data_IF_038874729589
#
_entry.id   IF_038874729589
#
_cell.length_a   1.000
_cell.length_b   1.000
_cell.length_c   1.000
_cell.angle_alpha   90.00
_cell.angle_beta   90.00
_cell.angle_gamma   90.00
#
_symmetry.space_group_name_H-M   'P 1'
#
loop_
_entity.id
_entity.type
_entity.pdbx_description
1 polymer ?
#
# COMPACT_ATOMS: atom_id res chain seq x y z
N UNK A 1 -22.31 3.16 -20.75
CA UNK A 1 -21.09 2.45 -21.26
C UNK A 1 -21.07 1.97 -19.77
N UNK A 2 -20.76 0.43 -20.23
CA UNK A 2 -19.92 -0.66 -19.28
C UNK A 2 -19.09 -1.56 -19.88
N UNK A 3 -17.75 -1.42 -19.27
CA UNK A 3 -17.25 -1.80 -19.75
C UNK A 3 -16.21 -2.68 -19.04
N UNK A 4 -15.04 -4.10 -19.52
CA UNK A 4 -14.20 -4.54 -18.55
C UNK A 4 -13.14 -4.24 -19.24
N UNK A 5 -11.92 -4.49 -18.22
CA UNK A 5 -10.42 -4.82 -19.04
C UNK A 5 -10.06 -5.52 -18.20
N UNK A 6 -9.18 -6.83 -18.66
CA UNK A 6 -8.56 -7.15 -17.89
C UNK A 6 -7.11 -7.70 -18.16
N UNK A 7 -6.44 -7.55 -17.48
CA UNK A 7 -4.67 -7.12 -17.83
C UNK A 7 -4.35 -8.66 -16.91
N UNK A 8 -3.01 -8.98 -18.05
CA UNK A 8 -2.10 -10.31 -17.39
C UNK A 8 -0.93 -10.08 -17.95
N UNK A 9 -0.13 -9.62 -17.39
CA UNK A 9 1.05 -8.94 -17.82
C UNK A 9 2.50 -9.87 -16.77
N UNK A 10 3.38 -10.46 -17.91
CA UNK A 10 4.64 -10.52 -17.31
C UNK A 10 5.80 -8.99 -17.20
N UNK A 11 6.20 -9.26 -15.61
CA UNK A 11 7.81 -8.45 -15.91
C UNK A 11 7.17 -6.94 -16.00
N UNK A 12 5.75 -6.94 -15.13
CA UNK A 12 4.90 -5.69 -15.21
C UNK A 12 5.61 -4.84 -14.04
N UNK A 13 5.77 -3.12 -14.05
CA UNK A 13 6.04 -2.56 -13.63
C UNK A 13 5.24 -1.51 -12.99
N UNK A 14 5.10 -0.75 -11.69
CA UNK A 14 4.01 0.07 -11.62
C UNK A 14 4.25 1.37 -11.99
N UNK A 15 3.98 2.50 -12.34
CA UNK A 15 3.96 3.79 -13.74
C UNK A 15 3.96 4.87 -11.98
N UNK A 16 5.32 5.67 -11.57
CA UNK A 16 5.34 6.64 -10.83
C UNK A 16 4.41 7.59 -10.95
N UNK A 17 3.31 7.97 -10.18
CA UNK A 17 2.02 8.98 -9.64
C UNK A 17 2.13 9.44 -8.41
N UNK A 18 0.97 10.05 -7.82
CA UNK A 18 0.74 10.49 -6.48
C UNK A 18 0.47 9.27 -5.65
N UNK A 19 -0.21 8.14 -5.71
CA UNK A 19 -0.76 7.00 -5.11
C UNK A 19 0.89 6.15 -5.09
N UNK A 20 1.41 5.92 -5.72
CA UNK A 20 2.68 5.23 -5.89
C UNK A 20 3.76 5.94 -4.87
N UNK A 21 3.81 7.67 -4.96
CA UNK A 21 4.64 8.18 -4.55
C UNK A 21 4.12 8.30 -2.31
N UNK A 22 2.77 8.21 -2.35
CA UNK A 22 2.82 8.17 -1.23
C UNK A 22 2.39 6.75 -0.54
N UNK A 23 2.81 5.97 -1.10
CA UNK A 23 2.86 4.79 -0.32
C UNK A 23 4.80 4.47 -0.70
N UNK A 24 5.18 4.95 -1.72
CA UNK A 24 6.74 5.25 -1.11
C UNK A 24 6.75 6.07 0.12
N UNK A 25 6.82 7.14 0.34
CA UNK A 25 6.65 8.03 1.92
C UNK A 25 6.47 6.79 2.98
N UNK A 26 5.38 6.03 2.85
CA UNK A 26 4.90 5.00 3.92
C UNK A 26 5.78 4.51 4.22
N UNK A 27 6.11 3.43 2.87
CA UNK A 27 7.56 2.63 3.40
C UNK A 27 8.49 2.70 3.15
N UNK A 28 9.13 3.41 2.87
CA UNK A 28 9.73 4.39 2.50
C UNK A 28 10.90 3.28 1.28
N UNK A 29 10.15 2.88 0.81
CA UNK A 29 10.41 1.90 -0.67
C UNK A 29 10.07 2.05 -1.59
N UNK A 30 10.70 2.48 -2.73
CA UNK A 30 10.22 2.63 -4.27
C UNK A 30 9.92 1.48 -4.71
N UNK A 31 8.29 1.20 -4.39
CA UNK A 31 7.94 0.20 -5.19
C UNK A 31 7.84 0.37 -6.93
N UNK A 32 7.56 1.42 -7.68
CA UNK A 32 7.92 1.44 -8.80
C UNK A 32 8.92 0.94 -9.38
N UNK A 33 10.20 0.56 -8.92
CA UNK A 33 11.58 0.00 -9.08
C UNK A 33 11.12 -1.62 -9.24
N UNK A 34 10.43 -1.87 -8.40
CA UNK A 34 10.45 -2.89 -8.47
C UNK A 34 9.68 -3.96 -9.93
N UNK A 35 10.10 -4.99 -10.12
CA UNK A 35 10.15 -6.17 -11.53
C UNK A 35 8.90 -7.13 -10.75
N UNK A 36 7.39 -7.09 -11.08
CA UNK A 36 6.70 -8.03 -10.86
C UNK A 36 6.29 -8.42 -11.67
N UNK A 37 6.98 -10.06 -11.62
CA UNK A 37 6.75 -11.62 -12.62
C UNK A 37 5.19 -11.81 -13.15
N UNK A 38 4.54 -11.81 -11.71
CA UNK A 38 3.16 -11.94 -12.65
C UNK A 38 2.24 -10.02 -11.94
N UNK A 39 1.38 -9.81 -12.70
CA UNK A 39 0.73 -8.63 -13.05
C UNK A 39 -1.06 -8.60 -12.99
N UNK A 40 -1.73 -8.88 -12.62
CA UNK A 40 -2.89 -9.40 -12.68
C UNK A 40 -4.35 -7.80 -12.27
N UNK A 41 -4.68 -7.35 -13.30
CA UNK A 41 -5.54 -6.19 -13.01
C UNK A 41 -7.15 -6.37 -13.55
N UNK A 42 -7.74 -6.58 -12.84
CA UNK A 42 -9.15 -6.44 -13.53
C UNK A 42 -10.09 -5.01 -12.75
N UNK A 43 -10.10 -4.46 -13.87
CA UNK A 43 -11.62 -3.36 -13.40
C UNK A 43 -12.62 -3.38 -14.27
N UNK A 44 -13.56 -3.41 -13.71
CA UNK A 44 -15.11 -3.24 -13.89
C UNK A 44 -15.63 -1.56 -14.15
N UNK A 45 -15.87 -1.26 -15.31
CA UNK A 45 -16.64 0.43 -16.24
C UNK A 45 -17.85 -0.03 -15.85
N UNK A 46 -18.80 1.19 -15.02
CA UNK A 46 -19.86 1.48 -15.27
C UNK A 46 -19.86 2.99 -15.15
N UNK A 47 -20.61 3.64 -16.32
CA UNK A 47 -20.09 4.88 -16.56
C UNK A 47 -19.15 5.49 -16.04
N UNK A 48 -19.29 6.37 -14.18
CA UNK A 48 -18.18 7.06 -14.04
C UNK A 48 -17.15 6.10 -12.68
N UNK A 49 -17.89 4.86 -12.44
CA UNK A 49 -17.43 3.94 -11.03
C UNK A 49 -16.49 3.00 -11.91
N UNK A 50 -15.51 2.63 -11.38
CA UNK A 50 -14.55 1.95 -11.38
C UNK A 50 -14.52 0.82 -10.25
N UNK A 51 -14.55 -0.42 -10.39
CA UNK A 51 -14.17 -1.49 -9.58
C UNK A 51 -13.03 -1.91 -10.21
N UNK A 52 -11.93 -1.80 -9.07
CA UNK A 52 -10.33 -2.85 -9.23
C UNK A 52 -9.97 -3.57 -8.75
N UNK A 53 -9.78 -4.55 -8.62
CA UNK A 53 -8.58 -5.76 -8.25
C UNK A 53 -7.49 -5.30 -8.99
N UNK A 54 -6.39 -5.77 -8.22
CA UNK A 54 -4.81 -5.45 -8.26
C UNK A 54 -4.29 -6.86 -8.02
N UNK A 55 -3.40 -7.54 -8.59
CA UNK A 55 -2.71 -8.37 -7.91
C UNK A 55 -1.12 -9.13 -8.64
N UNK A 56 -0.21 -8.79 -8.21
CA UNK A 56 1.13 -8.09 -8.63
C UNK A 56 2.13 -9.04 -7.41
N UNK A 57 3.18 -9.75 -7.95
CA UNK A 57 3.91 -10.88 -7.33
C UNK A 57 5.43 -10.83 -7.71
N UNK A 58 6.05 -10.30 -6.96
CA UNK A 58 7.63 -10.28 -7.13
C UNK A 58 8.28 -11.30 -6.07
N UNK A 59 9.99 -11.38 -6.29
CA UNK A 59 10.87 -12.51 -5.33
C UNK A 59 10.01 -11.96 -3.67
N UNK A 60 10.48 -10.82 -3.70
CA UNK A 60 10.22 -10.29 -1.92
C UNK A 60 8.89 -9.19 -1.79
N UNK A 61 8.35 -9.06 -2.79
CA UNK A 61 7.44 -7.98 -2.70
C UNK A 61 5.53 -8.41 -3.61
N UNK A 62 4.94 -7.90 -3.09
CA UNK A 62 3.52 -8.51 -3.65
C UNK A 62 2.69 -7.09 -3.25
N UNK A 63 1.67 -6.81 -3.96
CA UNK A 63 0.84 -5.77 -4.38
C UNK A 63 -0.85 -6.28 -4.13
N UNK A 64 -1.38 -6.25 -3.31
CA UNK A 64 -2.74 -6.70 -3.55
C UNK A 64 -3.82 -5.14 -3.00
N UNK A 65 -5.01 -5.54 -4.01
CA UNK A 65 -5.68 -4.22 -3.93
C UNK A 65 -6.86 -5.10 -4.08
N UNK A 66 -7.65 -5.26 -3.38
CA UNK A 66 -9.27 -6.36 -3.58
C UNK A 66 -10.59 -5.11 -3.61
N UNK A 67 -11.09 -5.35 -4.50
CA UNK A 67 -12.05 -3.99 -4.44
C UNK A 67 -12.21 -2.79 -4.39
N UNK A 68 -10.91 -2.70 -4.76
CA UNK A 68 -10.50 -1.16 -4.82
C UNK A 68 -11.82 -0.25 -5.87
N UNK A 69 -12.16 0.84 -5.55
CA UNK A 69 -13.00 1.37 -6.43
C UNK A 69 -12.67 3.23 -6.69
N UNK A 70 -13.01 3.82 -8.01
CA UNK A 70 -12.72 4.78 -8.17
C UNK A 70 -13.72 5.39 -9.14
N UNK A 71 -13.98 6.99 -9.12
CA UNK A 71 -14.93 7.49 -9.80
C UNK A 71 -13.89 8.24 -10.90
N UNK A 72 -14.29 8.01 -12.24
CA UNK A 72 -13.23 8.89 -13.21
C UNK A 72 -13.64 10.14 -13.61
N UNK A 73 -14.88 10.79 -12.81
CA UNK A 73 -15.32 11.73 -12.77
C UNK A 73 -14.90 13.21 -11.55
N UNK A 74 -15.23 12.60 -10.76
CA UNK A 74 -15.00 13.40 -9.28
C UNK A 74 -13.32 12.99 -8.87
N UNK A 75 -12.44 11.68 -9.55
CA UNK A 75 -11.29 11.58 -9.16
C UNK A 75 -11.66 10.86 -7.44
N UNK A 76 -12.27 10.78 -7.02
CA UNK A 76 -13.08 9.79 -5.87
C UNK A 76 -12.12 8.38 -6.04
N UNK A 77 -11.56 7.93 -5.06
CA UNK A 77 -10.71 6.72 -5.00
C UNK A 77 -10.72 5.88 -3.31
N UNK A 78 -10.88 4.87 -3.25
CA UNK A 78 -10.89 4.15 -2.31
C UNK A 78 -10.46 2.77 -2.73
N UNK A 79 -9.05 2.59 -2.05
CA UNK A 79 -8.18 1.56 -2.42
C UNK A 79 -7.43 0.73 -1.03
N UNK A 80 -8.44 -0.43 -0.78
CA UNK A 80 -7.91 -1.16 0.32
C UNK A 80 -6.61 -1.68 -0.46
N UNK A 81 -5.80 -2.01 0.49
CA UNK A 81 -4.41 -2.60 -0.31
C UNK A 81 -4.00 -3.52 1.12
N UNK A 82 -3.06 -4.54 0.81
CA UNK A 82 -2.26 -5.16 1.37
C UNK A 82 -1.03 -5.28 0.54
N UNK A 83 0.18 -4.98 0.95
CA UNK A 83 1.40 -4.70 0.79
C UNK A 83 2.58 -5.63 1.59
N UNK A 84 3.05 -6.14 0.84
CA UNK A 84 4.03 -7.01 1.24
C UNK A 84 5.72 -6.58 0.88
N UNK A 85 6.57 -5.81 1.44
CA UNK A 85 8.01 -5.40 1.32
C UNK A 85 8.88 -6.01 1.82
N UNK A 86 9.79 -7.32 1.30
CA UNK A 86 10.80 -7.64 1.89
C UNK A 86 10.62 -8.48 3.36
N UNK A 87 10.50 -8.03 4.46
CA UNK A 87 10.19 -8.70 5.74
C UNK A 87 8.82 -7.90 6.58
N UNK A 88 8.60 -6.91 5.76
CA UNK A 88 7.22 -5.86 6.57
C UNK A 88 6.13 -6.12 5.42
N UNK A 89 5.21 -6.19 6.23
CA UNK A 89 3.47 -6.37 5.86
C UNK A 89 2.34 -5.10 6.20
N UNK A 90 2.25 -4.20 4.93
CA UNK A 90 1.40 -2.81 4.99
C UNK A 90 0.34 -3.34 4.72
N UNK A 91 -0.89 -3.21 5.98
CA UNK A 91 -2.39 -3.58 5.51
C UNK A 91 -2.82 -1.71 5.38
N UNK A 92 -3.96 -1.39 4.83
CA UNK A 92 -4.33 -0.12 4.96
C UNK A 92 -5.14 -0.03 3.42
N UNK A 93 -5.79 1.70 3.42
CA UNK A 93 -6.52 2.15 2.38
C UNK A 93 -5.83 3.02 1.88
N UNK A 94 -5.73 3.59 0.57
CA UNK A 94 -5.58 4.94 -0.07
C UNK A 94 -7.60 5.45 -0.35
N UNK A 95 -7.30 7.12 0.36
CA UNK A 95 -8.77 7.15 -0.28
C UNK A 95 -8.34 8.95 -0.38
N UNK A 96 -9.46 9.28 -0.74
CA UNK A 96 -9.35 10.69 -0.93
C UNK A 96 -9.67 11.08 -2.45
N UNK A 97 -8.90 11.68 -3.38
CA UNK A 97 -8.94 11.54 -5.08
C UNK A 97 -7.53 11.28 -5.52
N UNK A 98 -7.53 11.07 -6.99
CA UNK A 98 -6.52 10.79 -7.12
C UNK A 98 -5.32 11.82 -7.53
N UNK A 99 -6.24 12.86 -7.27
CA UNK A 99 -5.09 14.05 -6.97
C UNK A 99 -4.87 14.79 -5.74
N UNK A 100 -5.82 13.90 -4.49
CA UNK A 100 -4.77 14.29 -3.36
C UNK A 100 -5.59 12.87 -2.57
N UNK A 101 -4.32 12.17 -2.76
CA UNK A 101 -4.65 10.95 -2.33
C UNK A 101 -4.19 10.66 -0.42
N UNK A 102 -5.08 10.05 0.44
CA UNK A 102 -5.03 10.17 1.50
C UNK A 102 -4.21 8.48 1.57
N UNK A 103 -3.63 8.36 2.51
CA UNK A 103 -3.03 6.70 3.00
C UNK A 103 -3.27 6.57 4.73
N UNK A 104 -4.08 5.47 4.48
CA UNK A 104 -4.53 5.21 6.61
C UNK A 104 -3.87 3.87 5.99
N UNK A 105 -3.17 3.49 7.44
CA UNK A 105 -2.66 2.41 7.95
C UNK A 105 -3.10 1.80 8.82
N UNK A 106 -3.38 0.64 8.90
CA UNK A 106 -3.48 -0.50 9.85
C UNK A 106 -2.41 -0.22 11.18
N UNK A 107 -2.62 0.17 12.23
CA UNK A 107 -1.53 0.47 13.08
C UNK A 107 -1.09 -1.14 13.26
N UNK A 108 -1.46 -2.10 13.51
CA UNK A 108 -1.01 -3.51 13.94
C UNK A 108 -0.08 -4.18 12.57
N UNK A 109 -0.25 -3.59 11.37
CA UNK A 109 0.44 -4.14 10.27
C UNK A 109 1.82 -3.63 10.46
N UNK A 110 2.17 -2.14 10.67
CA UNK A 110 3.00 -1.22 10.84
C UNK A 110 4.36 -2.13 11.97
N UNK A 111 3.71 -2.27 12.98
CA UNK A 111 4.24 -2.62 14.16
C UNK A 111 4.81 -4.21 13.88
N UNK A 112 4.40 -4.98 13.27
CA UNK A 112 4.54 -6.21 13.15
C UNK A 112 5.57 -5.62 11.94
N UNK A 113 5.55 -5.57 11.35
CA UNK A 113 6.89 -4.82 10.16
C UNK A 113 7.86 -4.09 10.84
N UNK A 114 8.00 -3.28 11.84
CA UNK A 114 8.65 -2.65 12.26
C UNK A 114 10.02 -3.76 12.95
N UNK A 115 9.04 -4.95 13.71
CA UNK A 115 9.40 -5.66 14.24
C UNK A 115 10.29 -6.93 13.46
N UNK A 116 10.08 -7.68 12.71
CA UNK A 116 10.14 -8.44 11.62
C UNK A 116 11.56 -8.00 10.64
N UNK A 117 11.30 -6.36 10.62
CA UNK A 117 12.84 -6.21 9.86
C UNK A 117 13.80 -5.62 10.85
N UNK A 118 13.74 -5.61 12.26
CA UNK A 118 14.41 -5.31 13.11
C UNK A 118 15.27 -6.30 13.73
N UNK A 119 14.61 -7.00 13.78
CA UNK A 119 15.02 -8.94 14.23
C UNK A 119 16.03 -8.72 15.39
N UNK A 120 15.66 -9.40 16.47
CA UNK A 120 15.88 -10.09 17.52
C UNK A 120 16.69 -8.87 19.01
N UNK A 121 15.56 -8.50 19.59
CA UNK A 121 15.81 -7.57 20.47
C UNK A 121 14.58 -7.20 21.77
N UNK A 122 13.44 -8.05 21.54
CA UNK A 122 12.24 -7.91 22.55
C UNK A 122 11.92 -8.70 23.17
N UNK A 123 13.00 -9.59 23.87
CA UNK A 123 13.72 -10.61 24.87
C UNK A 123 12.49 -10.14 25.98
N UNK A 124 11.17 -10.61 26.03
CA UNK A 124 10.84 -10.59 27.74
C UNK A 124 10.68 -9.55 28.48
N UNK A 125 11.21 -8.28 28.62
CA UNK A 125 11.50 -7.45 28.95
C UNK A 125 10.99 -6.18 29.14
N UNK A 126 9.60 -5.99 28.43
CA UNK A 126 8.92 -4.78 27.88
C UNK A 126 7.39 -4.91 28.27
N UNK A 127 7.04 -4.99 29.77
CA UNK A 127 5.58 -3.97 30.65
C UNK A 127 6.22 -2.55 30.62
N UNK A 128 6.84 -2.08 30.02
CA UNK A 128 7.52 -0.84 30.75
C UNK A 128 8.22 0.52 29.70
N UNK A 129 7.59 0.25 27.83
CA UNK A 129 8.11 0.83 26.81
C UNK A 129 7.05 1.11 26.14
N UNK A 130 5.49 1.31 26.59
CA UNK A 130 4.93 2.16 25.70
C UNK A 130 5.21 3.91 25.58
N UNK A 131 5.51 4.32 25.50
CA UNK A 131 5.87 5.87 25.90
C UNK A 131 7.21 6.04 24.76
N UNK A 132 8.61 5.29 24.39
CA UNK A 132 9.74 5.12 23.40
C UNK A 132 9.14 5.02 22.25
N UNK A 133 8.35 3.81 22.07
CA UNK A 133 7.81 3.30 20.78
C UNK A 133 6.52 4.81 20.15
N UNK A 134 5.69 5.17 21.16
CA UNK A 134 4.96 5.45 20.59
C UNK A 134 5.38 7.05 20.11
N UNK A 135 7.02 7.87 20.88
CA UNK A 135 7.31 8.92 20.57
C UNK A 135 8.16 8.75 18.96
N UNK A 136 8.66 7.05 18.94
CA UNK A 136 9.48 7.20 18.07
C UNK A 136 8.41 7.06 16.32
N UNK A 137 7.09 6.61 16.65
CA UNK A 137 6.20 6.69 15.72
C UNK A 137 5.71 7.71 15.28
N UNK A 138 5.24 8.54 16.71
CA UNK A 138 5.20 10.28 16.38
C UNK A 138 5.53 10.87 15.69
N UNK A 139 7.40 10.82 15.42
CA UNK A 139 8.79 11.70 15.50
C UNK A 139 8.29 11.56 13.80
N UNK A 140 8.26 10.21 13.41
CA UNK A 140 8.10 9.83 12.21
C UNK A 140 6.71 10.19 11.26
N UNK A 141 5.55 10.56 11.81
CA UNK A 141 4.43 10.81 11.39
C UNK A 141 4.51 12.01 11.35
N UNK A 142 5.03 13.35 12.11
CA UNK A 142 5.37 14.58 12.55
C UNK A 142 6.08 15.45 11.04
N UNK A 143 7.16 14.25 11.09
CA UNK A 143 7.84 14.88 9.86
C UNK A 143 7.82 14.69 7.78
N UNK A 144 6.22 13.67 8.65
CA UNK A 144 5.65 13.26 7.49
C UNK A 144 4.54 14.29 6.91
N UNK A 145 3.50 14.72 8.13
CA UNK A 145 2.99 15.65 7.98
C UNK A 145 3.51 17.12 8.23
#
# INVERSE_FOLDING_TARGET
EEGEVNLDMKEGKLKPNLITNALKILTLKDITNDVYRTANAKALIKKENIKLDLNMQADRSYILVQSGALNSKSGALNLPFDIKLDRANFKGSITGTTENPKVNLNAGSVLNSIKNVVGGGVSDGAKSTGDKVDKAVNKLLNKIF
#
